data_IF_467445187729
#
_entry.id   IF_467445187729
#
_cell.length_a   1.000
_cell.length_b   1.000
_cell.length_c   1.000
_cell.angle_alpha   90.00
_cell.angle_beta   90.00
_cell.angle_gamma   90.00
#
_symmetry.space_group_name_H-M   'P 1'
#
loop_
_entity.id
_entity.type
_entity.pdbx_description
1 polymer ?
#
# COMPACT_ATOMS: atom_id res chain seq x y z
N UNK A 1 29.30 -49.66 49.44
CA UNK A 1 28.33 -50.63 48.46
C UNK A 1 27.45 -49.94 47.95
N UNK A 2 26.35 -49.20 49.30
CA UNK A 2 24.67 -48.18 49.31
C UNK A 2 25.35 -46.67 49.07
N UNK A 3 26.28 -46.25 48.96
CA UNK A 3 26.58 -44.81 48.82
C UNK A 3 27.00 -44.61 47.79
N UNK A 4 27.57 -45.25 47.07
CA UNK A 4 28.20 -45.06 45.48
C UNK A 4 27.04 -45.51 44.67
N UNK A 5 26.27 -46.39 45.03
CA UNK A 5 25.20 -46.61 44.07
C UNK A 5 23.96 -45.22 44.61
N UNK A 6 23.57 -44.62 45.33
CA UNK A 6 22.91 -43.57 45.69
C UNK A 6 23.75 -42.14 44.56
N UNK A 7 25.28 -42.30 44.76
CA UNK A 7 25.81 -41.18 43.77
C UNK A 7 25.70 -41.75 42.18
N UNK A 8 25.77 -42.72 42.07
CA UNK A 8 25.10 -43.02 40.34
C UNK A 8 24.23 -42.62 40.03
N UNK A 9 23.03 -43.08 40.94
CA UNK A 9 21.91 -42.95 40.67
C UNK A 9 21.15 -41.11 40.48
N UNK A 10 21.98 -40.12 41.60
CA UNK A 10 22.16 -38.99 41.64
C UNK A 10 22.58 -38.62 40.45
N UNK A 11 23.79 -38.85 39.50
CA UNK A 11 24.67 -38.59 38.48
C UNK A 11 23.44 -38.88 37.60
N UNK A 12 22.71 -39.78 37.34
CA UNK A 12 21.88 -40.50 35.97
C UNK A 12 20.86 -39.13 35.74
N UNK A 13 20.01 -39.14 37.15
CA UNK A 13 18.99 -38.28 37.18
C UNK A 13 19.48 -36.83 36.85
N UNK A 14 20.09 -36.22 37.31
CA UNK A 14 20.86 -34.90 37.08
C UNK A 14 21.30 -35.01 34.79
N UNK A 15 21.81 -35.53 34.21
CA UNK A 15 21.57 -36.28 33.21
C UNK A 15 20.22 -35.82 32.48
N UNK A 16 19.86 -36.78 32.83
CA UNK A 16 17.96 -36.58 32.19
C UNK A 16 17.58 -35.42 32.50
N UNK A 17 17.59 -34.60 33.65
CA UNK A 17 17.15 -33.21 33.87
C UNK A 17 17.93 -32.28 32.77
N UNK A 18 19.13 -32.28 32.69
CA UNK A 18 19.75 -31.26 31.58
C UNK A 18 19.45 -31.51 30.25
N UNK A 19 19.72 -32.62 29.69
CA UNK A 19 18.97 -33.11 28.34
C UNK A 19 17.39 -32.61 28.27
N UNK A 20 16.69 -32.63 29.10
CA UNK A 20 15.18 -31.98 29.13
C UNK A 20 15.23 -30.59 28.88
N UNK A 21 16.20 -29.93 29.42
CA UNK A 21 16.18 -28.53 29.44
C UNK A 21 16.64 -27.75 28.63
N UNK A 22 17.92 -28.38 27.84
CA UNK A 22 18.47 -28.26 26.26
C UNK A 22 16.96 -27.92 25.17
N UNK A 23 16.49 -29.68 25.30
CA UNK A 23 15.82 -30.18 24.43
C UNK A 23 14.96 -28.31 24.22
N UNK A 24 13.92 -28.83 25.45
CA UNK A 24 12.96 -27.48 25.68
C UNK A 24 13.63 -26.00 24.74
N UNK A 25 14.91 -25.79 25.40
CA UNK A 25 15.64 -24.35 24.58
C UNK A 25 15.36 -24.51 23.44
N UNK A 26 15.66 -25.68 22.75
CA UNK A 26 16.20 -25.60 21.01
C UNK A 26 14.23 -25.93 20.58
N UNK A 27 13.64 -26.36 21.08
CA UNK A 27 12.29 -26.06 20.30
C UNK A 27 11.56 -24.69 20.12
N UNK A 28 12.13 -23.73 21.79
CA UNK A 28 11.94 -22.44 21.37
C UNK A 28 12.48 -21.80 20.53
N UNK A 29 13.80 -21.92 20.44
CA UNK A 29 15.10 -21.35 19.25
C UNK A 29 14.06 -21.77 18.30
N UNK A 30 13.48 -23.02 17.85
CA UNK A 30 13.09 -23.53 16.44
C UNK A 30 12.05 -22.14 16.10
N UNK A 31 10.98 -22.30 17.39
CA UNK A 31 9.91 -21.71 17.00
C UNK A 31 10.09 -19.80 16.87
N UNK A 32 10.80 -19.23 17.15
CA UNK A 32 11.47 -17.80 16.79
C UNK A 32 11.23 -17.90 15.34
N UNK A 33 11.81 -18.83 15.00
CA UNK A 33 12.40 -18.54 13.32
C UNK A 33 11.26 -18.43 12.48
N UNK A 34 10.03 -18.69 12.94
CA UNK A 34 8.81 -18.22 12.64
C UNK A 34 8.04 -17.06 12.86
N UNK A 35 8.90 -16.20 13.33
CA UNK A 35 7.93 -14.32 13.50
C UNK A 35 6.87 -14.80 12.11
N UNK A 36 5.46 -15.46 12.82
CA UNK A 36 4.07 -14.43 12.47
C UNK A 36 4.29 -12.84 12.61
N UNK A 37 4.54 -12.54 10.98
CA UNK A 37 4.57 -11.40 11.18
C UNK A 37 2.80 -11.25 11.43
N UNK A 38 2.56 -10.52 12.34
CA UNK A 38 1.38 -10.36 12.86
C UNK A 38 1.26 -8.90 12.07
N UNK A 39 0.27 -9.18 11.08
CA UNK A 39 -0.23 -7.87 9.95
C UNK A 39 -1.26 -7.19 11.35
N UNK A 40 -0.43 -6.51 12.11
CA UNK A 40 -1.08 -6.08 12.56
C UNK A 40 -1.37 -4.18 12.69
N UNK A 41 -0.49 -4.17 12.05
CA UNK A 41 -0.39 -2.55 11.41
C UNK A 41 -0.05 -2.13 9.98
N UNK A 42 -0.80 -2.91 8.82
CA UNK A 42 -0.63 -2.74 7.55
C UNK A 42 -2.18 -2.31 7.42
N UNK A 43 -2.61 -1.13 7.22
CA UNK A 43 -4.00 -0.80 6.55
C UNK A 43 -4.09 -1.63 5.14
N UNK A 44 -4.68 -2.59 4.88
CA UNK A 44 -4.98 -3.16 3.54
C UNK A 44 -5.34 -1.98 1.98
N UNK A 45 -3.78 -2.33 1.55
CA UNK A 45 -4.75 -1.81 -0.29
C UNK A 45 -6.10 -1.30 -0.42
N UNK A 46 -6.24 -0.20 -0.42
CA UNK A 46 -7.50 0.54 -0.27
C UNK A 46 -7.80 -0.10 -2.03
N UNK A 47 -9.45 -0.17 -2.21
CA UNK A 47 -10.17 -0.64 -3.42
C UNK A 47 -9.98 0.74 -4.38
N UNK A 48 -10.39 0.71 -5.68
CA UNK A 48 -10.63 1.95 -6.49
C UNK A 48 -11.68 2.84 -5.81
N UNK A 49 -12.97 1.17 -5.08
CA UNK A 49 -13.52 1.76 -4.65
C UNK A 49 -14.19 2.58 -3.17
N UNK A 50 -12.97 3.12 -2.81
CA UNK A 50 -12.62 3.71 -1.91
C UNK A 50 -13.17 5.19 -1.69
N UNK A 51 -13.12 5.93 -2.88
CA UNK A 51 -13.47 7.10 -3.27
C UNK A 51 -14.46 6.79 -4.46
N UNK A 52 -15.63 7.78 -4.26
CA UNK A 52 -16.17 7.81 -5.37
C UNK A 52 -16.44 9.48 -5.71
N UNK A 53 -16.35 9.66 -7.39
CA UNK A 53 -16.72 10.90 -7.48
C UNK A 53 -17.30 10.89 -8.78
N UNK A 54 -17.66 12.01 -9.64
CA UNK A 54 -18.13 11.78 -11.22
C UNK A 54 -17.47 12.35 -11.52
N UNK A 55 -16.39 13.17 -11.45
CA UNK A 55 -15.23 13.74 -12.34
C UNK A 55 -14.20 13.85 -11.62
N UNK A 56 -12.93 14.51 -12.14
CA UNK A 56 -11.68 15.06 -11.56
C UNK A 56 -11.40 15.82 -12.94
N UNK A 57 -11.46 17.15 -12.32
CA UNK A 57 -10.42 18.01 -13.21
C UNK A 57 -9.21 18.68 -12.86
N UNK A 58 -7.99 18.82 -12.87
CA UNK A 58 -6.56 19.66 -12.70
C UNK A 58 -6.40 19.94 -13.55
N UNK A 59 -6.45 21.25 -13.73
CA UNK A 59 -6.01 22.82 -14.29
C UNK A 59 -4.64 23.53 -13.92
N UNK A 60 -3.84 22.44 -13.27
CA UNK A 60 -2.65 23.28 -13.16
C UNK A 60 -2.54 23.40 -11.62
N UNK A 61 -3.75 23.10 -10.78
CA UNK A 61 -4.34 23.65 -9.40
C UNK A 61 -3.88 22.27 -8.78
N UNK A 62 -3.08 21.41 -9.00
CA UNK A 62 -2.77 20.44 -8.09
C UNK A 62 -2.38 20.60 -6.65
N UNK A 63 -1.47 21.46 -5.88
CA UNK A 63 -1.93 21.95 -4.48
C UNK A 63 -3.29 22.35 -4.12
N UNK A 64 -4.12 22.95 -4.67
CA UNK A 64 -5.76 23.33 -4.06
C UNK A 64 -6.34 22.00 -4.51
N UNK A 65 -6.11 21.20 -5.40
CA UNK A 65 -6.89 19.60 -4.98
C UNK A 65 -5.80 19.05 -3.58
N UNK A 66 -4.84 18.79 -3.69
CA UNK A 66 -4.50 18.46 -2.02
C UNK A 66 -5.11 18.94 -1.21
N UNK A 67 -5.04 20.16 -1.13
CA UNK A 67 -5.74 20.73 -0.11
C UNK A 67 -7.32 20.13 0.40
N UNK A 68 -7.89 20.22 -0.54
CA UNK A 68 -9.51 19.90 -0.92
C UNK A 68 -9.95 18.46 -0.64
N UNK A 69 -9.15 17.94 -1.13
CA UNK A 69 -9.45 16.40 -1.56
C UNK A 69 -8.86 15.57 -0.81
N UNK A 70 -9.24 14.29 -0.23
CA UNK A 70 -8.67 13.26 0.17
C UNK A 70 -8.14 11.76 -0.68
N UNK A 71 -8.30 12.39 -1.92
CA UNK A 71 -8.08 10.99 -2.81
C UNK A 71 -6.72 11.55 -3.53
N UNK A 72 -6.55 12.64 -3.53
CA UNK A 72 -5.24 13.10 -4.18
C UNK A 72 -4.17 13.33 -2.67
N UNK A 73 -2.83 13.16 -3.03
CA UNK A 73 -2.01 13.91 -2.16
C UNK A 73 -0.49 13.57 -3.04
N UNK A 74 0.67 14.03 -2.76
CA UNK A 74 1.53 14.35 -2.71
C UNK A 74 2.34 15.95 -3.08
N UNK A 75 3.26 16.27 -3.21
CA UNK A 75 3.80 17.82 -3.68
C UNK A 75 3.98 18.14 -5.43
N UNK A 76 4.05 17.25 -6.32
CA UNK A 76 4.06 16.85 -7.58
C UNK A 76 5.93 16.70 -8.05
N UNK A 77 6.69 16.72 -6.98
CA UNK A 77 8.05 16.95 -7.53
C UNK A 77 8.28 15.64 -7.70
N UNK A 78 9.81 15.20 -8.63
CA UNK A 78 10.12 13.84 -8.92
C UNK A 78 9.92 12.75 -7.89
N UNK A 79 10.42 13.27 -6.56
CA UNK A 79 10.25 12.46 -5.36
C UNK A 79 9.02 12.01 -4.91
N UNK A 80 7.97 12.71 -4.92
CA UNK A 80 6.94 12.85 -4.41
C UNK A 80 6.11 13.29 -5.44
N UNK A 81 5.70 12.68 -6.30
CA UNK A 81 4.82 13.35 -7.54
C UNK A 81 3.21 13.48 -7.00
N UNK A 82 2.33 14.25 -7.68
CA UNK A 82 1.16 13.78 -7.24
C UNK A 82 0.14 12.54 -7.90
N UNK A 83 -0.46 11.92 -6.60
CA UNK A 83 -1.04 10.75 -6.56
C UNK A 83 -2.41 10.60 -6.09
N UNK A 84 -3.44 10.50 -7.50
CA UNK A 84 -4.78 10.02 -7.61
C UNK A 84 -4.68 8.45 -7.53
N UNK A 85 -5.16 8.37 -6.29
CA UNK A 85 -5.51 6.72 -6.22
C UNK A 85 -6.78 6.04 -5.75
N UNK A 86 -7.24 5.19 -5.52
CA UNK A 86 -8.36 4.22 -5.02
C UNK A 86 -9.56 5.33 -5.50
N UNK A 87 -10.30 5.57 -6.32
CA UNK A 87 -10.66 6.18 -7.14
C UNK A 87 -11.54 5.45 -8.06
N UNK A 88 -13.32 5.59 -7.56
CA UNK A 88 -14.01 4.84 -8.81
C UNK A 88 -14.80 6.45 -9.27
N UNK A 89 -14.51 6.46 -10.70
CA UNK A 89 -15.46 7.29 -11.56
C UNK A 89 -16.38 7.07 -12.37
N UNK A 90 -17.98 7.46 -12.13
CA UNK A 90 -18.91 7.44 -13.15
C UNK A 90 -19.04 8.52 -13.88
N UNK A 91 -18.40 8.42 -14.81
CA UNK A 91 -18.07 9.86 -16.06
C UNK A 91 -19.73 10.34 -16.94
N UNK A 92 -20.93 9.53 -16.05
CA UNK A 92 -22.51 9.67 -16.80
C UNK A 92 -22.96 11.39 -16.88
N UNK A 93 -21.88 11.75 -15.71
CA UNK A 93 -22.64 13.36 -15.07
C UNK A 93 -21.52 14.37 -15.41
N UNK A 94 -20.59 13.78 -16.25
CA UNK A 94 -18.86 15.10 -15.64
C UNK A 94 -19.63 15.96 -16.72
N UNK A 95 -19.15 17.08 -16.28
CA UNK A 95 -19.73 18.57 -17.14
C UNK A 95 -18.63 17.98 -18.73
N UNK A 96 -17.62 17.72 -18.41
CA UNK A 96 -16.64 17.25 -19.79
C UNK A 96 -17.09 16.15 -20.40
N UNK A 97 -17.60 15.46 -20.12
CA UNK A 97 -18.16 14.01 -20.65
C UNK A 97 -16.80 13.29 -20.48
N UNK A 98 -15.93 13.65 -19.56
CA UNK A 98 -14.83 12.73 -19.45
C UNK A 98 -14.25 12.76 -17.71
N UNK A 99 -13.83 11.36 -17.48
CA UNK A 99 -13.87 11.12 -16.02
C UNK A 99 -12.61 11.88 -15.14
N UNK A 100 -11.81 11.96 -15.54
CA UNK A 100 -10.49 12.32 -15.60
C UNK A 100 -9.84 12.97 -16.55
N UNK A 101 -9.37 14.80 -16.18
CA UNK A 101 -9.00 15.49 -16.87
C UNK A 101 -7.79 16.42 -16.57
N UNK A 102 -6.39 16.04 -16.94
CA UNK A 102 -5.46 16.92 -16.32
C UNK A 102 -4.74 17.80 -17.31
N UNK A 103 -5.17 18.89 -17.24
CA UNK A 103 -4.46 19.81 -18.44
C UNK A 103 -3.70 21.46 -17.35
N UNK A 104 -2.30 21.75 -18.19
CA UNK A 104 -1.57 22.75 -17.89
C UNK A 104 -0.69 22.35 -17.02
N UNK A 105 -0.09 20.82 -16.97
CA UNK A 105 0.39 20.06 -15.96
C UNK A 105 1.73 19.92 -16.52
N UNK A 106 2.76 20.92 -16.65
CA UNK A 106 3.59 21.23 -17.61
C UNK A 106 4.99 20.82 -16.61
N UNK A 107 5.48 20.74 -15.16
CA UNK A 107 6.49 20.36 -14.41
C UNK A 107 6.00 20.04 -13.21
N UNK A 108 4.64 19.06 -13.15
CA UNK A 108 4.09 18.48 -12.31
C UNK A 108 4.42 17.49 -12.47
N UNK A 109 4.67 15.99 -12.19
CA UNK A 109 5.16 14.98 -11.62
C UNK A 109 3.63 14.45 -11.10
N UNK A 110 3.06 13.62 -11.74
CA UNK A 110 1.82 12.67 -10.98
C UNK A 110 1.23 11.10 -11.43
N UNK A 111 1.14 10.65 -10.94
CA UNK A 111 0.70 8.83 -10.82
C UNK A 111 -1.15 9.05 -10.77
N UNK A 112 -1.33 7.97 -11.97
CA UNK A 112 -2.87 8.11 -11.31
C UNK A 112 -2.72 6.20 -11.35
N UNK A 113 -3.72 5.53 -10.61
CA UNK A 113 -3.10 4.30 -9.97
C UNK A 113 -4.27 3.83 -9.11
N UNK A 114 -4.51 2.49 -9.31
CA UNK A 114 -6.12 2.18 -8.79
C UNK A 114 -7.03 2.97 -9.46
N UNK A 115 -7.75 3.35 -9.90
CA UNK A 115 -8.79 4.15 -10.46
C UNK A 115 -9.55 3.03 -11.54
N UNK A 116 -11.06 3.30 -10.97
CA UNK A 116 -11.76 2.64 -12.05
C UNK A 116 -12.56 3.83 -12.83
N UNK A 117 -12.46 3.87 -13.88
CA UNK A 117 -13.24 4.97 -14.84
C UNK A 117 -14.26 4.50 -16.02
N UNK A 118 -15.66 4.66 -15.96
CA UNK A 118 -16.28 4.17 -16.57
C UNK A 118 -17.81 5.48 -16.92
N UNK A 119 -18.59 5.15 -18.33
CA UNK A 119 -19.52 5.90 -18.03
C UNK A 119 -18.87 7.28 -19.22
N UNK A 120 -17.84 7.10 -19.41
CA UNK A 120 -17.50 8.58 -20.01
C UNK A 120 -17.93 8.75 -21.66
N UNK A 121 -18.18 9.57 -21.74
CA UNK A 121 -19.17 10.11 -23.21
C UNK A 121 -18.47 10.23 -24.53
N UNK A 122 -18.61 10.10 -25.41
CA UNK A 122 -18.05 8.80 -26.85
C UNK A 122 -18.24 10.58 -28.04
N UNK A 123 -18.29 11.58 -27.90
CA UNK A 123 -17.50 12.67 -28.42
C UNK A 123 -16.07 12.88 -29.13
N UNK A 124 -15.35 13.16 -29.74
CA UNK A 124 -14.24 13.15 -30.55
C UNK A 124 -12.88 13.80 -29.47
N UNK A 125 -13.30 14.04 -28.25
CA UNK A 125 -12.77 14.89 -27.35
C UNK A 125 -12.46 14.11 -25.77
N UNK A 126 -13.95 13.34 -25.80
CA UNK A 126 -13.91 12.60 -24.56
C UNK A 126 -13.12 11.48 -24.46
N UNK A 127 -13.54 11.42 -22.61
CA UNK A 127 -12.18 10.12 -22.75
C UNK A 127 -12.34 9.56 -21.39
N UNK A 128 -11.94 8.46 -20.54
CA UNK A 128 -12.06 7.98 -19.32
C UNK A 128 -10.71 8.92 -18.70
N UNK A 129 -9.71 8.68 -19.17
CA UNK A 129 -8.59 9.64 -18.88
C UNK A 129 -8.21 10.62 -20.08
N UNK A 130 -7.99 11.67 -19.95
CA UNK A 130 -7.74 12.89 -20.67
C UNK A 130 -6.43 13.80 -20.53
N UNK A 131 -5.63 13.99 -21.11
CA UNK A 131 -4.25 14.51 -20.44
C UNK A 131 -4.11 15.29 -21.52
N UNK A 132 -4.22 16.70 -21.29
CA UNK A 132 -4.12 17.89 -22.41
C UNK A 132 -2.37 18.86 -22.06
N UNK A 133 -1.81 19.63 -22.81
CA UNK A 133 -1.03 20.84 -22.45
C UNK A 133 -0.26 20.18 -20.83
N UNK A 134 0.21 18.96 -21.28
CA UNK A 134 1.35 18.36 -20.22
C UNK A 134 2.84 18.18 -21.17
N UNK A 135 3.53 18.27 -20.13
CA UNK A 135 5.33 18.27 -20.38
C UNK A 135 5.42 16.77 -19.75
N UNK A 136 6.00 15.79 -20.99
CA UNK A 136 6.95 14.65 -20.39
C UNK A 136 8.70 15.13 -20.74
N UNK A 137 9.05 15.01 -19.70
CA UNK A 137 10.40 14.78 -19.86
C UNK A 137 10.88 13.44 -20.02
N UNK A 138 11.18 13.35 -21.31
CA UNK A 138 11.92 12.04 -21.57
C UNK A 138 14.01 11.93 -20.76
N UNK A 139 13.70 10.97 -21.05
CA UNK A 139 15.19 11.27 -20.09
C UNK A 139 16.57 11.05 -21.34
#
# INVERSE_FOLDING_TARGET
>A
MRNRQKIKIAITVLVIISTFFTAKNFMLINHQGETERTIENLNPPKISGYWVTNFIHIDGNWSQAVGNYSWVNGDGSWSNPYIIENVTIDASTSPTRSGIIINNSKNDYFIIRNVTVFNAGNVSFDAGIKLDFITSRSF
#
